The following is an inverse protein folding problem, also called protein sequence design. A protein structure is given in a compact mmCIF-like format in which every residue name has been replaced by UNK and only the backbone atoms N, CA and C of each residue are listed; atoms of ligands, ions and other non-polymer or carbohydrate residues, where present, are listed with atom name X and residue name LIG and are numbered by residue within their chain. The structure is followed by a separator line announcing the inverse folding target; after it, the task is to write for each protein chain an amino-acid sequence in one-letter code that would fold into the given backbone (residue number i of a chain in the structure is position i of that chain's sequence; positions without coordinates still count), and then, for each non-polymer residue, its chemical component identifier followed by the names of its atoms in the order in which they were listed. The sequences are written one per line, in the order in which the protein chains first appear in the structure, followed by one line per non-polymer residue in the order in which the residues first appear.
data_IF_980405409166
#
_entry.id   IF_980405409166
#
_cell.length_a   1.000
_cell.length_b   1.000
_cell.length_c   1.000
_cell.angle_alpha   90.00
_cell.angle_beta   90.00
_cell.angle_gamma   90.00
#
_symmetry.space_group_name_H-M   'P 1'
#
loop_
_entity.id
_entity.type
_entity.pdbx_description
1 polymer ?
#
# COMPACT_ATOMS: atom_id res chain seq x y z
N UNK A 1 -13.82 10.23 -14.62
CA UNK A 1 -13.44 9.13 -14.16
C UNK A 1 -12.93 9.36 -12.64
N UNK A 2 -13.08 8.68 -11.94
CA UNK A 2 -12.91 8.91 -10.68
C UNK A 2 -11.67 8.35 -10.31
N UNK A 3 -10.86 8.31 -9.46
CA UNK A 3 -9.64 7.78 -9.29
C UNK A 3 -9.79 6.75 -8.55
N UNK A 4 -10.78 6.21 -7.78
CA UNK A 4 -11.00 4.90 -6.35
C UNK A 4 -11.72 4.49 -7.59
N UNK A 5 -13.13 4.43 -8.25
CA UNK A 5 -13.76 3.65 -9.01
C UNK A 5 -13.54 3.48 -10.59
N UNK A 6 -13.13 1.76 -11.57
CA UNK A 6 -13.71 2.65 -12.74
C UNK A 6 -14.98 1.60 -12.96
N UNK A 7 -15.27 1.46 -14.29
CA UNK A 7 -16.74 1.19 -14.81
C UNK A 7 -17.21 -0.33 -13.58
N UNK A 8 -15.73 -0.92 -13.81
CA UNK A 8 -16.27 -2.44 -13.51
C UNK A 8 -16.58 -2.07 -11.69
N UNK A 9 -16.10 -1.82 -11.21
CA UNK A 9 -16.79 -1.47 -10.16
C UNK A 9 -17.73 -0.56 -9.73
N UNK A 10 -17.60 0.44 -10.73
CA UNK A 10 -19.55 1.24 -10.72
C UNK A 10 -20.78 0.26 -10.93
N UNK A 11 -20.61 -0.68 -12.23
CA UNK A 11 -21.35 -2.08 -12.79
C UNK A 11 -21.52 -1.94 -11.48
N UNK A 12 -21.24 -2.19 -10.21
CA UNK A 12 -21.08 -3.69 -9.16
C UNK A 12 -21.73 -3.01 -8.34
N UNK A 13 -21.29 -2.17 -7.98
CA UNK A 13 -22.48 -0.33 -7.03
C UNK A 13 -23.76 -0.46 -7.51
N UNK A 14 -23.53 -0.48 -8.77
CA UNK A 14 -24.97 0.05 -9.11
C UNK A 14 -26.18 -1.46 -9.07
N UNK A 15 -25.40 -2.63 -9.13
CA UNK A 15 -26.29 -4.07 -9.61
C UNK A 15 -26.61 -3.93 -7.42
N UNK A 16 -26.02 -4.07 -6.85
CA UNK A 16 -25.43 -4.02 -5.20
C UNK A 16 -26.77 -3.35 -4.36
N UNK A 17 -26.75 -1.54 -5.41
CA UNK A 17 -27.07 -0.79 -4.80
C UNK A 17 -26.28 -0.06 -3.52
N UNK A 18 -25.41 -0.41 -3.86
CA UNK A 18 -24.21 0.40 -2.90
C UNK A 18 -23.45 1.77 -3.42
N UNK A 19 -23.77 2.27 -4.52
CA UNK A 19 -23.50 4.05 -5.46
C UNK A 19 -23.03 4.36 -4.09
N UNK A 20 -24.16 5.11 -3.37
CA UNK A 20 -24.64 6.09 -2.38
C UNK A 20 -23.26 5.74 -1.25
N UNK A 21 -23.05 5.00 -0.97
CA UNK A 21 -22.07 4.65 0.21
C UNK A 21 -21.02 4.26 -0.34
N UNK A 22 -20.56 4.38 -1.54
CA UNK A 22 -19.06 3.85 -2.22
C UNK A 22 -18.52 5.63 -2.77
N UNK A 23 -19.71 6.12 -3.14
CA UNK A 23 -19.55 7.75 -3.80
C UNK A 23 -18.97 8.63 -1.88
N UNK A 24 -19.92 8.16 -0.85
CA UNK A 24 -19.15 9.36 0.22
C UNK A 24 -18.31 8.22 1.00
N UNK A 25 -17.62 7.37 0.39
CA UNK A 25 -16.29 6.64 1.04
C UNK A 25 -15.13 7.06 -0.11
N UNK A 26 -15.50 7.16 -1.41
CA UNK A 26 -14.68 8.23 -2.30
C UNK A 26 -13.77 9.38 -1.75
N UNK A 27 -15.10 10.21 -1.70
CA UNK A 27 -14.75 11.74 -0.69
C UNK A 27 -13.68 11.79 0.48
N UNK A 28 -14.54 10.93 1.30
CA UNK A 28 -13.28 10.89 2.47
C UNK A 28 -11.91 10.35 2.42
N UNK A 29 -12.26 9.21 2.01
CA UNK A 29 -11.08 7.64 1.82
C UNK A 29 -9.93 8.50 0.51
N UNK A 30 -10.87 9.02 -0.71
CA UNK A 30 -9.34 9.74 -1.48
C UNK A 30 -8.69 11.22 -0.90
N UNK A 31 -6.95 10.61 -0.91
CA UNK A 31 -6.41 11.32 0.00
C UNK A 31 -5.16 11.72 -1.28
N UNK A 32 -4.16 13.21 -1.45
CA UNK A 32 -3.24 13.18 -2.09
C UNK A 32 -1.69 13.13 -1.35
N UNK A 33 -1.87 13.56 -0.11
CA UNK A 33 -1.08 12.99 0.88
C UNK A 33 -1.03 12.58 2.22
N UNK A 34 -0.25 12.01 2.61
CA UNK A 34 -0.35 11.32 3.84
C UNK A 34 -0.45 12.15 5.50
N UNK A 35 -1.55 12.23 6.32
CA UNK A 35 -1.41 12.33 7.56
C UNK A 35 -0.03 12.28 8.43
N UNK A 36 -0.36 12.97 9.33
CA UNK A 36 1.25 12.50 10.57
C UNK A 36 0.41 10.86 11.20
N UNK A 37 -0.86 11.13 11.22
CA UNK A 37 -1.50 9.32 11.71
C UNK A 37 -1.21 8.28 10.60
N UNK A 38 -1.53 8.41 9.46
CA UNK A 38 -0.66 7.61 8.19
C UNK A 38 0.89 7.62 8.37
N UNK A 39 1.49 8.36 8.60
CA UNK A 39 2.96 8.10 8.50
C UNK A 39 3.59 7.32 10.15
N UNK A 40 2.62 7.52 11.01
CA UNK A 40 3.39 7.35 12.14
C UNK A 40 3.01 5.66 11.54
N UNK A 41 1.80 5.49 11.25
CA UNK A 41 1.13 3.72 10.96
C UNK A 41 1.79 2.81 9.74
N UNK A 42 2.58 3.55 9.08
CA UNK A 42 3.34 3.51 7.93
C UNK A 42 4.85 2.93 8.80
N UNK A 43 5.26 3.76 9.59
CA UNK A 43 6.81 3.95 10.14
C UNK A 43 6.91 2.88 11.08
N UNK A 44 5.73 2.58 11.87
CA UNK A 44 5.70 1.57 13.10
C UNK A 44 5.57 0.24 12.09
N UNK A 45 5.20 -0.06 11.17
CA UNK A 45 5.25 -1.27 10.61
C UNK A 45 5.71 -2.02 10.42
N UNK A 46 6.24 -3.42 11.07
CA UNK A 46 6.89 -4.35 10.93
C UNK A 46 7.13 -5.21 9.85
N UNK A 47 5.95 -4.94 8.56
CA UNK A 47 6.29 -5.89 7.75
C UNK A 47 4.94 -4.75 6.72
N UNK A 48 4.77 -4.95 5.14
CA UNK A 48 3.43 -5.06 4.36
C UNK A 48 3.41 -5.98 3.43
N UNK A 49 2.72 -6.13 2.80
CA UNK A 49 2.46 -6.88 1.31
C UNK A 49 2.08 -5.75 0.45
N UNK A 50 3.09 -6.17 -0.12
CA UNK A 50 3.32 -6.05 -1.80
C UNK A 50 2.36 -6.16 -2.92
N UNK A 51 1.63 -5.97 -3.57
CA UNK A 51 0.85 -5.92 -5.35
C UNK A 51 1.62 -5.18 -6.10
N UNK A 52 2.43 -6.31 -7.28
CA UNK A 52 2.71 -5.63 -8.40
C UNK A 52 2.59 -6.70 -9.45
N UNK A 53 3.28 -6.17 -10.91
CA UNK A 53 2.20 -6.99 -11.94
C UNK A 53 3.03 -7.06 -12.98
N UNK A 54 3.40 -7.95 -13.50
CA UNK A 54 4.26 -7.77 -14.92
C UNK A 54 3.49 -6.99 -16.18
N UNK A 55 4.79 -7.20 -17.07
CA UNK A 55 3.91 -6.23 -18.46
C UNK A 55 3.00 -6.41 -18.96
N UNK A 56 2.23 -7.99 -18.94
CA UNK A 56 1.38 -8.52 -19.14
C UNK A 56 0.49 -8.08 -18.27
N UNK A 57 0.50 -7.98 -17.66
CA UNK A 57 -0.98 -7.07 -15.97
C UNK A 57 -0.60 -8.13 -15.33
N UNK A 58 -0.10 -9.61 -15.55
CA UNK A 58 -0.42 -10.37 -14.27
C UNK A 58 -0.03 -10.19 -12.99
N UNK A 59 -0.62 -10.05 -12.10
CA UNK A 59 -0.14 -10.03 -10.58
C UNK A 59 0.82 -11.02 -9.73
N UNK A 60 1.01 -10.40 -9.37
CA UNK A 60 1.69 -10.90 -8.33
C UNK A 60 1.91 -10.02 -6.34
N UNK A 61 1.99 -11.00 -5.51
CA UNK A 61 1.81 -10.60 -4.51
C UNK A 61 2.64 -10.79 -3.12
N UNK A 62 4.13 -10.07 -2.63
CA UNK A 62 4.59 -10.36 -1.68
C UNK A 62 4.69 -9.67 -0.44
N UNK A 63 5.33 -10.38 0.48
CA UNK A 63 5.79 -10.62 1.70
C UNK A 63 6.57 -9.29 1.71
N UNK A 64 6.83 -7.94 2.49
CA UNK A 64 8.13 -7.53 2.77
C UNK A 64 8.15 -7.14 4.54
N UNK A 65 9.28 -7.64 5.17
CA UNK A 65 9.44 -6.99 6.93
C UNK A 65 11.07 -6.48 7.02
N UNK A 66 10.68 -6.01 8.39
CA UNK A 66 12.40 -5.06 8.45
C UNK A 66 11.90 -4.70 10.18
N UNK A 67 12.63 -4.14 10.52
CA UNK A 67 12.59 -3.43 11.89
C UNK A 67 11.43 -2.15 11.66
N UNK A 68 10.86 -1.66 12.86
CA UNK A 68 10.21 -0.33 12.42
C UNK A 68 11.30 0.66 12.16
N UNK A 69 10.13 1.62 11.16
CA UNK A 69 11.12 2.99 10.54
C UNK A 69 12.20 1.81 9.53
N UNK A 70 12.08 0.87 9.28
CA UNK A 70 11.97 0.20 7.68
C UNK A 70 11.58 1.03 6.76
N UNK A 71 10.19 1.32 6.70
CA UNK A 71 9.33 1.78 5.80
C UNK A 71 9.55 3.87 6.31
N UNK A 72 9.71 4.26 5.44
CA UNK A 72 10.06 5.84 5.67
C UNK A 72 9.31 6.69 4.75
N UNK A 73 8.47 7.50 5.36
CA UNK A 73 7.51 8.80 4.57
C UNK A 73 8.43 9.68 4.39
N UNK A 74 8.93 9.55 3.11
CA UNK A 74 9.93 11.28 3.02
C UNK A 74 9.35 11.94 2.34
N UNK A 75 8.55 12.20 1.56
CA UNK A 75 7.70 13.18 1.25
C UNK A 75 6.03 13.34 1.13
N UNK A 76 4.93 14.10 1.07
CA UNK A 76 3.67 14.43 2.00
C UNK A 76 2.86 13.49 1.37
N UNK A 77 3.62 13.23 -0.23
CA UNK A 77 3.16 11.62 -1.08
C UNK A 77 3.61 10.44 -1.47
N UNK A 78 4.84 10.69 -0.81
CA UNK A 78 6.23 9.22 -0.91
C UNK A 78 6.39 8.96 0.12
N UNK A 79 6.44 7.42 -0.10
CA UNK A 79 7.08 6.55 0.83
C UNK A 79 8.57 5.96 0.55
N UNK A 80 9.32 5.73 1.16
CA UNK A 80 10.49 4.53 0.60
C UNK A 80 10.76 3.37 1.59
N UNK A 81 11.15 2.47 0.65
CA UNK A 81 11.61 1.47 1.63
C UNK A 81 12.62 0.56 1.02
N UNK A 82 14.06 0.01 2.08
CA UNK A 82 15.01 -1.04 1.14
C UNK A 82 14.60 -2.61 1.08
N UNK A 83 14.72 -2.66 0.01
CA UNK A 83 15.27 -4.50 -0.60
C UNK A 83 16.05 -4.99 -0.06
N UNK A 84 16.30 -6.01 0.83
CA UNK A 84 17.01 -6.39 1.46
C UNK A 84 17.27 -7.63 0.61
N UNK A 85 18.53 -8.70 0.68
CA UNK A 85 18.72 -9.42 0.32
C UNK A 85 17.78 -10.49 0.88
N UNK A 86 17.62 -11.85 -0.20
CA UNK A 86 16.63 -12.76 0.15
C UNK A 86 16.86 -13.85 -0.69
N UNK A 87 15.84 -14.29 -1.42
CA UNK A 87 15.88 -15.49 -2.28
C UNK A 87 16.98 -15.63 -3.51
N UNK A 88 17.15 -14.07 -4.03
CA UNK A 88 17.87 -13.58 -5.41
C UNK A 88 16.62 -13.85 -6.63
N UNK A 89 15.41 -13.69 -6.12
CA UNK A 89 14.62 -14.32 -7.32
C UNK A 89 13.95 -13.14 -7.44
N UNK A 90 14.27 -11.89 -7.14
CA UNK A 90 13.50 -10.38 -7.51
C UNK A 90 12.48 -10.41 -8.11
N UNK A 91 11.30 -10.70 -7.85
CA UNK A 91 10.18 -10.52 -8.60
C UNK A 91 9.32 -10.11 -8.59
N UNK A 92 9.05 -9.50 -7.24
CA UNK A 92 8.17 -8.01 -7.06
C UNK A 92 9.22 -6.88 -7.84
N UNK A 93 10.55 -6.58 -7.64
CA UNK A 93 11.42 -5.36 -8.43
C UNK A 93 10.97 -5.29 -9.77
N UNK A 94 11.60 -6.87 -10.22
CA UNK A 94 11.32 -7.15 -11.53
C UNK A 94 10.27 -6.98 -12.07
N UNK A 95 9.15 -7.04 -11.49
CA UNK A 95 7.38 -6.68 -12.24
C UNK A 95 8.05 -4.67 -12.08
N UNK A 96 8.45 -3.91 -11.05
CA UNK A 96 7.97 -2.70 -10.90
C UNK A 96 9.12 -2.37 -11.89
N UNK A 97 10.11 -2.73 -12.26
CA UNK A 97 10.98 -2.63 -13.77
C UNK A 97 10.43 -2.45 -15.02
N UNK A 98 8.89 -3.24 -15.04
CA UNK A 98 8.63 -3.08 -16.28
C UNK A 98 7.42 -2.33 -16.40
N UNK A 99 6.44 -2.76 -15.30
CA UNK A 99 5.64 -2.01 -14.52
C UNK A 99 4.85 -1.37 -13.38
N UNK A 100 5.86 -0.12 -13.29
CA UNK A 100 5.63 0.55 -11.89
C UNK A 100 4.32 1.16 -11.04
N UNK A 101 3.34 0.22 -11.68
CA UNK A 101 1.75 0.44 -10.62
C UNK A 101 2.33 -0.59 -9.64
N UNK A 102 2.20 0.01 -8.19
CA UNK A 102 2.16 -0.91 -6.91
C UNK A 102 0.61 -0.67 -6.39
N UNK A 103 0.56 -1.54 -5.27
CA UNK A 103 -0.15 -1.69 -4.31
C UNK A 103 0.52 -1.91 -2.91
N UNK A 104 0.17 -1.46 -2.09
CA UNK A 104 0.77 -2.03 -0.61
C UNK A 104 -0.59 -2.13 0.13
N UNK A 105 -0.63 -3.02 1.24
CA UNK A 105 -0.96 -3.21 2.06
C UNK A 105 -0.78 -3.20 3.21
N UNK A 106 -0.51 -2.15 4.56
CA UNK A 106 -0.01 -2.19 5.87
C UNK A 106 -1.36 -2.85 6.65
N UNK A 107 -0.91 -3.73 7.44
CA UNK A 107 -1.96 -4.17 8.51
C UNK A 107 -1.61 -4.65 10.27
N UNK A 108 -2.15 -3.76 10.63
CA UNK A 108 -1.85 -4.46 12.64
C UNK A 108 -2.85 -5.02 12.76
N UNK A 109 -3.11 -5.98 13.46
CA UNK A 109 -3.62 -6.93 14.04
C UNK A 109 -3.52 -6.76 15.68
N UNK A 110 -2.35 -6.33 16.43
CA UNK A 110 -2.29 -6.59 17.49
C UNK A 110 -2.63 -5.34 18.40
N UNK A 111 -1.78 -4.08 18.47
CA UNK A 111 -2.14 -3.05 19.76
C UNK A 111 -3.20 -1.93 19.23
N UNK A 112 -3.08 -1.74 17.85
CA UNK A 112 -4.31 -1.09 16.98
C UNK A 112 -4.50 -1.48 16.03
N UNK A 113 -5.60 -2.21 16.06
CA UNK A 113 -6.28 -2.76 14.56
C UNK A 113 -6.44 -1.99 13.92
N UNK A 114 -6.27 -2.01 12.40
CA UNK A 114 -6.05 -0.93 11.33
C UNK A 114 -5.22 -1.32 9.97
N UNK A 115 -5.53 -0.99 9.04
CA UNK A 115 -5.04 -1.25 7.84
C UNK A 115 -4.83 -0.25 6.79
N UNK A 116 -3.59 0.50 5.98
CA UNK A 116 -3.73 1.12 5.70
C UNK A 116 -3.11 0.93 4.13
N UNK A 117 -3.97 1.00 3.01
CA UNK A 117 -3.53 1.18 1.36
C UNK A 117 -3.24 2.32 1.18
N UNK A 118 -1.81 2.18 0.09
CA UNK A 118 -1.23 2.66 -0.61
C UNK A 118 -1.27 2.31 -2.09
N UNK A 119 -1.74 2.93 -3.07
CA UNK A 119 -1.43 2.49 -4.31
C UNK A 119 -0.67 3.46 -4.92
N UNK A 120 0.28 3.45 -5.45
CA UNK A 120 1.02 4.58 -6.27
C UNK A 120 1.77 3.90 -7.72
N UNK A 121 2.92 4.86 -8.04
CA UNK A 121 4.18 4.33 -8.71
C UNK A 121 5.36 4.30 -8.56
N UNK A 122 5.83 3.30 -8.31
CA UNK A 122 7.66 2.83 -7.55
C UNK A 122 8.25 3.28 -8.75
N UNK A 123 9.82 3.20 -8.03
CA UNK A 123 10.80 3.58 -8.92
C UNK A 123 11.83 2.93 -7.54
N UNK A 124 13.06 1.90 -8.57
CA UNK A 124 13.91 1.19 -8.24
C UNK A 124 15.20 1.15 -8.05
N UNK A 125 15.90 1.70 -7.42
CA UNK A 125 17.23 2.33 -7.81
C UNK A 125 18.42 1.77 -6.38
N UNK A 126 19.40 1.98 -7.16
CA UNK A 126 20.52 1.60 -6.19
C UNK A 126 21.62 3.88 -6.23
N UNK A 127 21.06 4.32 -6.31
CA UNK A 127 22.16 5.67 -6.17
C UNK A 127 20.57 6.40 -5.32
N UNK A 128 20.40 5.43 -4.46
CA UNK A 128 19.65 6.58 -3.68
C UNK A 128 20.22 6.50 -2.21
N UNK A 129 19.78 7.96 -1.69
CA UNK A 129 21.13 8.36 -0.47
C UNK A 129 20.35 7.29 1.21
N UNK A 130 19.31 6.87 0.66
CA UNK A 130 18.95 6.20 1.93
C UNK A 130 19.22 4.51 2.08
N UNK A 131 20.22 4.50 0.86
CA UNK A 131 20.86 3.16 0.70
C UNK A 131 22.21 3.13 1.64
N UNK A 132 23.14 4.08 1.74
CA UNK A 132 24.05 4.00 2.77
C UNK A 132 23.75 4.14 4.28
N UNK A 133 22.74 4.73 4.66
CA UNK A 133 21.88 5.00 5.33
C UNK A 133 20.83 3.10 6.35
N UNK A 134 20.95 2.37 5.33
CA UNK A 134 20.15 1.35 5.70
C UNK A 134 21.10 -0.14 5.29
N UNK A 135 21.60 -0.63 6.78
CA UNK A 135 22.60 -1.57 6.45
C UNK A 135 21.55 -3.13 6.10
N UNK A 136 22.58 -3.50 5.08
CA UNK A 136 22.05 -4.87 4.34
C UNK A 136 21.17 -4.53 3.29
N UNK A 137 20.46 -3.16 2.69
CA UNK A 137 20.19 -3.06 1.76
C UNK A 137 20.76 -2.81 0.53
N UNK A 138 19.94 -3.59 -0.61
CA UNK A 138 20.65 -3.57 -1.77
C UNK A 138 20.11 -2.65 -2.68
N UNK A 139 19.17 -1.92 -2.86
CA UNK A 139 18.41 -1.19 -3.43
C UNK A 139 17.24 -0.64 -2.46
N UNK A 140 16.68 1.11 -2.57
CA UNK A 140 16.01 1.47 -2.39
C UNK A 140 14.54 1.41 -3.05
N UNK A 141 13.09 0.94 -2.93
CA UNK A 141 12.33 1.49 -3.56
C UNK A 141 11.44 2.85 -3.18
N UNK A 142 10.91 3.43 -3.68
CA UNK A 142 10.30 4.88 -3.84
C UNK A 142 8.58 4.59 -4.44
N UNK A 143 7.96 5.26 -3.06
CA UNK A 143 6.55 5.18 -4.05
C UNK A 143 5.81 6.34 -4.20
N UNK A 144 5.75 6.48 -5.20
CA UNK A 144 4.60 8.15 -4.67
C UNK A 144 2.95 7.73 -4.99
N UNK A 145 2.53 8.15 -4.01
CA UNK A 145 0.73 8.06 -3.81
C UNK A 145 0.43 8.62 -4.96
N UNK A 146 -0.60 8.21 -5.79
CA UNK A 146 -1.11 8.61 -6.60
C UNK A 146 -2.50 8.55 -6.11
N UNK A 147 -3.51 9.81 -5.53
CA UNK A 147 -4.28 10.41 -5.64
C UNK A 147 -5.41 9.52 -5.33
N UNK A 148 -5.35 8.18 -4.67
CA UNK A 148 -6.15 7.01 -4.24
C UNK A 148 -5.25 6.90 -3.26
N UNK A 149 -7.00 6.85 -2.64
CA UNK A 149 -7.10 5.86 -0.87
C UNK A 149 -5.97 5.49 -0.08
N UNK A 150 -4.99 6.55 0.12
CA UNK A 150 -4.75 6.15 1.59
C UNK A 150 -6.18 6.41 2.48
N UNK A 151 -6.30 4.76 2.11
CA UNK A 151 -7.77 4.43 3.30
C UNK A 151 -7.27 3.74 4.38
N UNK A 152 -7.32 5.24 5.69
CA UNK A 152 -7.41 5.08 6.87
C UNK A 152 -7.81 3.63 7.84
N UNK A 153 -6.97 2.82 8.86
CA UNK A 153 -8.18 2.31 9.37
C UNK A 153 -9.54 2.30 9.75
N UNK A 154 -9.88 0.92 9.29
CA UNK A 154 -11.12 0.94 10.00
C UNK A 154 -10.72 0.50 11.26
N UNK A 155 -10.93 1.30 12.25
CA UNK A 155 -11.31 0.61 13.82
C UNK A 155 -12.76 0.09 13.50
N UNK A 156 -12.45 -1.25 14.41
CA UNK A 156 -13.51 -1.73 14.55
C UNK A 156 -14.69 -2.73 13.74
N UNK A 157 -14.40 -3.83 13.07
CA UNK A 157 -15.12 -4.55 12.90
C UNK A 157 -14.51 -5.78 13.07
N UNK A 158 -13.80 -5.88 13.88
CA UNK A 158 -13.62 -7.32 14.69
C UNK A 158 -13.84 -7.70 15.82
N UNK A 159 -14.75 -6.80 16.24
CA UNK A 159 -15.51 -6.60 17.82
C UNK A 159 -16.50 -7.44 17.98
N UNK A 160 -17.58 -7.99 16.26
CA UNK A 160 -18.79 -8.73 16.59
C UNK A 160 -18.26 -9.81 15.69
N UNK A 161 -17.51 -11.17 15.90
CA UNK A 161 -17.27 -12.37 15.22
C UNK A 161 -18.70 -13.23 15.66
N UNK A 162 -19.93 -12.56 15.92
CA UNK A 162 -21.08 -13.30 16.17
C UNK A 162 -22.10 -13.02 14.59
N UNK A 163 -21.83 -12.32 14.02
CA UNK A 163 -22.59 -12.19 12.97
C UNK A 163 -22.27 -12.84 11.33
N UNK A 164 -21.14 -13.49 11.50
CA UNK A 164 -20.76 -14.58 11.11
C UNK A 164 -20.44 -16.39 10.28
N UNK A 165 -21.67 -16.31 11.10
CA UNK A 165 -21.95 -18.06 11.14
C UNK A 165 -23.88 -17.84 11.28
N UNK A 166 -24.21 -17.73 9.96
CA UNK A 166 -25.97 -17.61 10.15
C UNK A 166 -26.19 -17.44 8.58
#
# INVERSE_FOLDING_TARGET
MTIMYHDGNRRLQDQFDSRRISDRLEEKLTRTAFTADDRAFIESAIYFFIATADADGRPDCSFKGGAPGFVRVTAPDELAFPDYDGNGMFKSLGNLAVNAHVGMLFIDLHEKPGRLRVNGVATVTREDPLLAATVGAQLIVRVTARGTAVATAVTSALGDTSAICG
#
